data_IF_456694824241
#
_entry.id   IF_456694824241
#
_cell.length_a   1.000
_cell.length_b   1.000
_cell.length_c   1.000
_cell.angle_alpha   90.00
_cell.angle_beta   90.00
_cell.angle_gamma   90.00
#
_symmetry.space_group_name_H-M   'P 1'
#
loop_
_entity.id
_entity.type
_entity.pdbx_description
1 polymer ?
#
# COMPACT_ATOMS: atom_id res chain seq x y z
N UNK A 1 0.65 -4.40 1.86
CA UNK A 1 1.04 -5.21 0.42
C UNK A 1 0.59 -4.45 -0.48
N UNK A 2 0.16 -2.54 -0.04
CA UNK A 2 -0.19 -1.70 -1.09
C UNK A 2 0.61 -0.61 -1.81
N UNK A 3 0.68 -0.72 -3.05
CA UNK A 3 2.11 0.02 -4.74
C UNK A 3 1.32 1.60 -4.13
N UNK A 4 2.04 2.32 -4.38
CA UNK A 4 2.01 3.75 -4.56
C UNK A 4 1.23 4.02 -5.74
N UNK A 5 0.86 5.26 -6.21
CA UNK A 5 0.47 5.92 -6.86
C UNK A 5 0.71 6.03 -8.85
N UNK A 6 2.44 5.65 -8.61
CA UNK A 6 3.05 5.47 -9.86
C UNK A 6 3.61 3.94 -9.91
N UNK A 7 3.44 3.40 -9.54
CA UNK A 7 3.40 2.35 -9.23
C UNK A 7 3.46 1.44 -10.92
N UNK A 8 4.84 0.88 -11.63
CA UNK A 8 4.89 0.25 -13.14
C UNK A 8 4.67 1.84 -14.10
N UNK A 9 5.24 2.74 -13.94
CA UNK A 9 4.64 3.72 -14.88
C UNK A 9 5.47 3.72 -15.68
N UNK A 10 5.55 4.03 -16.79
CA UNK A 10 6.85 4.04 -17.54
C UNK A 10 7.41 5.79 -17.89
N UNK A 11 8.49 6.16 -16.83
CA UNK A 11 8.55 7.43 -16.47
C UNK A 11 8.81 8.30 -18.17
N UNK A 12 8.72 9.94 -17.61
CA UNK A 12 8.03 10.39 -16.29
C UNK A 12 7.05 10.23 -15.56
N UNK A 13 7.51 10.26 -14.33
CA UNK A 13 6.23 10.23 -13.32
C UNK A 13 5.18 11.02 -13.17
N UNK A 14 4.32 10.93 -14.58
CA UNK A 14 3.10 12.21 -14.95
C UNK A 14 1.58 11.95 -14.38
N UNK A 15 1.65 11.03 -15.08
CA UNK A 15 -0.03 10.00 -14.75
C UNK A 15 0.19 8.92 -13.71
N UNK A 16 -1.14 9.32 -12.84
CA UNK A 16 -1.33 8.13 -11.87
C UNK A 16 -1.63 6.74 -12.40
N UNK A 17 -1.04 5.86 -11.86
CA UNK A 17 -1.27 4.68 -12.49
C UNK A 17 -2.62 3.58 -11.72
N UNK A 18 -2.65 4.35 -10.04
CA UNK A 18 -2.74 3.70 -9.08
C UNK A 18 -3.92 5.21 -8.19
N UNK A 19 -4.86 4.57 -8.03
CA UNK A 19 -6.12 6.03 -7.51
C UNK A 19 -6.77 5.16 -6.72
N UNK A 20 -6.97 5.79 -5.04
CA UNK A 20 -8.00 5.56 -4.12
C UNK A 20 -9.22 6.59 -4.72
N UNK A 21 -10.51 5.36 -4.55
CA UNK A 21 -11.93 5.94 -4.63
C UNK A 21 -12.30 6.86 -3.40
N UNK A 22 -11.89 7.37 -2.33
CA UNK A 22 -12.42 7.86 -1.02
C UNK A 22 -11.51 9.20 -0.97
N UNK A 23 -12.44 10.18 -0.78
CA UNK A 23 -11.57 11.28 -1.02
C UNK A 23 -10.34 11.39 0.06
N UNK A 24 -9.44 12.15 -0.54
CA UNK A 24 -8.08 12.89 1.07
C UNK A 24 -7.07 11.54 1.14
N UNK A 25 -7.20 10.58 0.20
CA UNK A 25 -6.16 9.41 0.77
C UNK A 25 -5.27 8.97 -0.46
N UNK A 26 -3.97 9.68 -0.25
CA UNK A 26 -2.48 9.21 -0.87
C UNK A 26 -2.28 7.93 -0.80
N UNK A 27 -1.93 7.16 -2.23
CA UNK A 27 -1.31 5.63 -1.86
C UNK A 27 0.23 5.88 -1.88
N UNK A 28 0.66 5.59 -0.80
CA UNK A 28 2.45 5.45 -0.61
C UNK A 28 2.88 3.76 -0.50
N UNK A 29 4.31 4.40 -1.36
CA UNK A 29 4.87 2.90 -1.85
C UNK A 29 5.29 2.22 -0.51
N UNK A 30 5.22 1.03 -0.42
CA UNK A 30 5.88 0.50 0.62
C UNK A 30 7.25 0.93 1.21
N UNK A 31 8.01 1.15 0.94
CA UNK A 31 9.64 1.97 1.54
C UNK A 31 9.07 3.14 2.03
N UNK A 32 8.02 3.66 2.02
CA UNK A 32 7.72 5.16 2.74
C UNK A 32 6.77 5.07 3.81
N UNK A 33 6.25 3.36 4.33
CA UNK A 33 5.85 3.08 5.31
C UNK A 33 6.47 3.24 6.37
N UNK A 34 6.11 3.51 7.81
CA UNK A 34 6.93 3.15 8.81
C UNK A 34 7.08 1.68 9.52
N UNK A 35 6.29 1.08 8.27
CA UNK A 35 5.92 -0.67 8.83
C UNK A 35 4.75 -1.02 8.52
N UNK A 36 4.64 -2.13 9.36
CA UNK A 36 3.37 -3.34 9.13
C UNK A 36 2.43 -2.45 9.62
N UNK A 37 0.90 -1.99 9.21
CA UNK A 37 -0.12 -1.68 10.27
C UNK A 37 -0.91 -2.87 11.18
N UNK A 38 -1.64 -2.33 11.66
CA UNK A 38 -2.09 -3.65 12.92
C UNK A 38 -2.91 -4.75 12.00
N UNK A 39 -3.91 -4.58 11.08
CA UNK A 39 -4.55 -4.89 10.17
C UNK A 39 -3.81 -5.95 9.54
N UNK A 40 -2.52 -5.90 8.94
CA UNK A 40 -1.63 -6.56 8.23
C UNK A 40 -0.85 -7.92 8.82
N UNK A 41 -1.34 -7.04 10.66
CA UNK A 41 -0.24 -8.05 11.49
C UNK A 41 -1.19 -9.08 11.60
N UNK A 42 -2.42 -8.81 12.12
CA UNK A 42 -3.89 -8.99 12.26
C UNK A 42 -4.05 -10.55 11.15
N UNK A 43 -4.02 -10.12 10.01
CA UNK A 43 -3.88 -10.87 9.27
C UNK A 43 -2.74 -12.08 8.96
N UNK A 44 -1.67 -12.30 9.39
CA UNK A 44 -0.65 -12.61 9.32
C UNK A 44 -0.75 -13.62 10.47
N UNK A 45 -1.24 -12.88 11.95
CA UNK A 45 -1.93 -13.73 13.17
C UNK A 45 -2.82 -15.01 12.61
N UNK A 46 -3.72 -14.49 12.02
CA UNK A 46 -4.95 -15.28 11.36
C UNK A 46 -4.98 -16.77 10.42
N UNK A 47 -3.75 -16.14 9.65
CA UNK A 47 -3.56 -17.20 8.52
C UNK A 47 -2.34 -18.11 9.47
N UNK A 48 -1.60 -17.69 10.04
CA UNK A 48 -0.51 -18.48 10.89
C UNK A 48 -1.49 -19.40 12.41
N UNK A 49 -1.86 -18.75 12.80
CA UNK A 49 -3.01 -19.29 13.54
C UNK A 49 -1.83 -18.74 15.09
N UNK A 50 -1.42 -18.02 14.81
CA UNK A 50 -0.34 -17.48 15.73
C UNK A 50 -1.34 -17.46 17.39
N UNK A 51 -0.74 -17.73 18.44
CA UNK A 51 -1.39 -17.81 19.36
C UNK A 51 -1.46 -16.36 20.08
#
# INVERSE_FOLDING_TARGET
>A
MQYGEFAFFRAPKILKTMGIKKPDCKLKEPYEKPGLTSRHKDIVNKIYQCK
#
